data_IF_554988753640
#
_entry.id   IF_554988753640
#
_cell.length_a   1.000
_cell.length_b   1.000
_cell.length_c   1.000
_cell.angle_alpha   90.00
_cell.angle_beta   90.00
_cell.angle_gamma   90.00
#
_symmetry.space_group_name_H-M   'P 1'
#
loop_
_entity.id
_entity.type
_entity.pdbx_description
1 polymer ?
#
# COMPACT_ATOMS: atom_id res chain seq x y z
N UNK A 1 15.90 -10.45 3.57
CA UNK A 1 15.89 -11.50 2.29
C UNK A 1 15.75 -12.62 3.52
N UNK A 2 16.35 -12.94 4.94
CA UNK A 2 16.00 -14.13 5.34
C UNK A 2 14.63 -14.27 5.64
N UNK A 3 13.90 -13.18 6.45
CA UNK A 3 12.15 -13.06 7.07
C UNK A 3 11.70 -13.13 5.71
N UNK A 4 11.55 -13.12 4.68
CA UNK A 4 10.68 -13.16 3.53
C UNK A 4 10.81 -14.37 2.85
N UNK A 5 11.62 -14.52 3.08
CA UNK A 5 12.28 -16.72 2.86
C UNK A 5 11.46 -17.39 3.87
N UNK A 6 11.36 -16.81 5.01
CA UNK A 6 10.46 -17.45 5.78
C UNK A 6 8.94 -17.47 5.93
N UNK A 7 8.80 -15.94 5.45
CA UNK A 7 7.35 -15.87 5.29
C UNK A 7 6.78 -16.73 4.00
N UNK A 8 7.69 -16.74 3.01
CA UNK A 8 7.62 -17.52 1.73
C UNK A 8 6.82 -19.10 1.89
N UNK A 9 8.20 -19.76 2.60
CA UNK A 9 8.15 -20.93 3.01
C UNK A 9 7.65 -21.45 4.21
N UNK A 10 6.78 -20.77 4.48
CA UNK A 10 5.49 -21.24 6.08
C UNK A 10 6.37 -21.30 7.18
N UNK A 11 8.00 -20.59 7.67
CA UNK A 11 8.04 -20.71 8.90
C UNK A 11 7.38 -20.48 10.06
N UNK A 12 6.10 -20.36 10.31
CA UNK A 12 5.27 -20.39 11.79
C UNK A 12 4.53 -21.41 11.71
N UNK A 13 3.66 -21.01 12.73
CA UNK A 13 2.54 -22.08 13.12
C UNK A 13 1.04 -21.59 13.31
N UNK A 14 0.56 -21.61 11.62
CA UNK A 14 -1.32 -20.72 12.28
C UNK A 14 -2.11 -21.93 12.04
N UNK A 15 -2.90 -22.28 13.07
CA UNK A 15 -4.13 -23.12 12.84
C UNK A 15 -4.66 -23.56 11.64
N UNK A 16 -4.94 -24.66 11.50
CA UNK A 16 -5.63 -25.12 9.23
C UNK A 16 -5.07 -24.34 8.48
N UNK A 17 -4.17 -23.84 8.90
CA UNK A 17 -3.08 -23.46 7.52
C UNK A 17 -1.87 -23.64 7.42
N UNK A 18 -1.43 -24.34 6.06
CA UNK A 18 0.07 -24.87 5.47
C UNK A 18 0.04 -23.59 4.36
N UNK A 19 1.41 -23.70 4.23
CA UNK A 19 2.13 -22.69 3.13
C UNK A 19 2.63 -21.37 3.16
N UNK A 20 3.46 -20.49 2.84
CA UNK A 20 3.78 -19.40 3.08
C UNK A 20 2.51 -18.56 2.74
N UNK A 21 2.57 -17.20 3.37
CA UNK A 21 2.31 -16.09 3.74
C UNK A 21 2.12 -14.96 2.22
N UNK A 22 3.18 -14.94 1.93
CA UNK A 22 3.59 -14.11 0.32
C UNK A 22 4.14 -15.31 -0.45
N UNK A 23 4.14 -14.51 -1.87
CA UNK A 23 4.51 -14.81 -3.12
C UNK A 23 6.62 -14.96 -3.20
N UNK A 24 6.88 -15.70 -4.22
CA UNK A 24 8.42 -15.82 -4.49
C UNK A 24 9.09 -14.34 -3.97
N UNK A 25 9.97 -13.99 -3.33
CA UNK A 25 10.32 -12.79 -2.78
C UNK A 25 11.47 -12.21 -3.78
N UNK A 26 12.10 -13.16 -5.02
CA UNK A 26 12.62 -12.66 -5.76
C UNK A 26 12.37 -12.99 -7.40
N UNK A 27 11.46 -11.52 -7.23
CA UNK A 27 10.72 -11.03 -8.15
C UNK A 27 11.13 -9.53 -9.04
N UNK A 28 11.00 -9.08 -9.91
CA UNK A 28 11.29 -7.97 -10.60
C UNK A 28 9.77 -7.84 -11.34
N UNK A 29 9.29 -8.70 -11.30
CA UNK A 29 7.44 -8.49 -11.61
C UNK A 29 7.10 -7.56 -10.75
N UNK A 30 6.23 -6.76 -10.74
CA UNK A 30 4.97 -6.18 -10.63
C UNK A 30 3.52 -6.82 -10.47
N UNK A 31 3.28 -7.28 -11.31
CA UNK A 31 1.99 -8.25 -11.84
C UNK A 31 1.30 -8.51 -10.73
N UNK A 32 0.20 -9.00 -10.93
CA UNK A 32 -0.58 -9.42 -10.36
C UNK A 32 -1.60 -10.76 -10.86
N UNK A 33 -1.84 -11.87 -10.23
CA UNK A 33 -2.93 -12.22 -10.96
C UNK A 33 -3.93 -12.10 -10.97
N UNK A 34 -4.83 -12.50 -11.85
CA UNK A 34 -6.48 -11.82 -11.49
C UNK A 34 -7.12 -12.67 -10.61
N UNK A 35 -6.90 -13.61 -10.00
CA UNK A 35 -7.24 -14.04 -8.49
C UNK A 35 -7.02 -12.97 -7.14
N UNK A 36 -5.52 -12.32 -7.77
CA UNK A 36 -5.01 -11.89 -6.88
C UNK A 36 -5.68 -10.64 -6.58
N UNK A 37 -6.29 -10.03 -8.14
CA UNK A 37 -6.85 -8.62 -8.35
C UNK A 37 -8.12 -8.90 -6.98
N UNK A 38 -8.83 -9.67 -7.93
CA UNK A 38 -10.62 -10.27 -6.90
C UNK A 38 -10.32 -10.25 -5.69
N UNK A 39 -9.22 -10.68 -5.13
CA UNK A 39 -9.59 -10.89 -3.39
C UNK A 39 -9.14 -9.43 -2.82
N UNK A 40 -8.35 -8.77 -3.51
CA UNK A 40 -7.97 -7.22 -3.14
C UNK A 40 -8.69 -6.57 -3.10
N UNK A 41 -9.90 -6.83 -4.14
CA UNK A 41 -10.86 -6.09 -4.18
C UNK A 41 -12.26 -6.54 -3.38
N UNK A 42 -12.34 -7.78 -3.07
CA UNK A 42 -13.54 -8.43 -2.09
C UNK A 42 -12.85 -7.60 -0.48
N UNK A 43 -11.45 -7.60 -0.51
CA UNK A 43 -11.31 -7.32 0.85
C UNK A 43 -11.14 -5.72 1.11
N UNK A 44 -11.19 -4.96 0.23
CA UNK A 44 -11.39 -3.34 0.18
C UNK A 44 -12.95 -3.31 0.37
N UNK A 45 -13.71 -4.01 -0.49
CA UNK A 45 -14.95 -3.44 -0.24
C UNK A 45 -15.83 -3.96 1.21
N UNK A 46 -15.18 -5.01 1.68
CA UNK A 46 -16.10 -5.45 3.10
C UNK A 46 -15.15 -4.81 3.95
N UNK A 47 -13.64 -4.35 3.73
CA UNK A 47 -13.50 -3.50 4.82
C UNK A 47 -12.92 -2.17 5.14
N UNK A 48 -13.16 -1.40 3.93
CA UNK A 48 -12.95 -0.37 4.22
C UNK A 48 -13.98 0.34 3.14
N UNK A 49 -15.15 -0.60 2.50
CA UNK A 49 -15.95 -0.02 2.09
C UNK A 49 -16.12 0.14 0.41
N UNK A 50 -17.11 0.41 -0.60
CA UNK A 50 -17.40 0.12 -1.99
C UNK A 50 -16.30 1.70 -2.64
N UNK A 51 -16.84 2.71 -1.71
CA UNK A 51 -15.43 4.02 -1.91
C UNK A 51 -14.25 3.65 -2.49
N UNK A 52 -13.56 3.00 -1.70
CA UNK A 52 -11.91 2.87 -1.92
C UNK A 52 -11.77 1.78 -2.95
N UNK A 53 -12.98 0.77 -2.86
CA UNK A 53 -12.39 -0.37 -4.27
C UNK A 53 -12.80 0.36 -5.74
N UNK A 54 -11.89 -0.03 -6.12
CA UNK A 54 -11.74 0.38 -7.89
C UNK A 54 -12.67 -0.02 -8.94
N UNK A 55 -13.43 0.76 -9.67
CA UNK A 55 -14.69 0.17 -10.90
C UNK A 55 -13.77 -0.86 -11.45
N UNK A 56 -12.52 -0.65 -12.05
CA UNK A 56 -11.76 -2.28 -12.56
C UNK A 56 -10.65 -1.73 -12.45
N UNK A 57 -10.10 -3.19 -11.90
CA UNK A 57 -8.84 -3.34 -11.40
C UNK A 57 -7.41 -2.84 -11.73
N UNK A 58 -6.61 -2.46 -11.27
CA UNK A 58 -5.14 -1.81 -11.90
C UNK A 58 -4.15 -2.84 -12.74
N UNK A 59 -4.08 -2.97 -13.60
CA UNK A 59 -3.03 -3.86 -14.26
C UNK A 59 -1.76 -2.94 -14.11
N UNK A 60 -0.51 -3.45 -13.44
CA UNK A 60 0.84 -3.21 -13.44
C UNK A 60 1.66 -4.41 -14.61
N UNK A 61 2.48 -4.09 -15.64
CA UNK A 61 3.52 -4.56 -16.47
C UNK A 61 4.55 -3.95 -16.07
N UNK A 62 5.81 -5.07 -15.90
CA UNK A 62 7.67 -4.47 -15.83
C UNK A 62 7.65 -4.27 -16.95
N UNK A 63 8.76 -3.41 -16.96
CA UNK A 63 9.28 -2.92 -18.67
C UNK A 63 10.31 -3.63 -19.11
N UNK A 64 10.60 -4.97 -18.07
CA UNK A 64 11.73 -5.76 -19.39
C UNK A 64 11.08 -7.01 -19.90
N UNK A 65 11.67 -7.74 -20.45
CA UNK A 65 11.02 -8.51 -21.47
C UNK A 65 11.82 -9.77 -21.19
N UNK A 66 12.60 -10.27 -20.46
CA UNK A 66 13.05 -11.37 -20.41
C UNK A 66 11.96 -12.39 -19.66
N UNK A 67 12.15 -13.61 -20.29
CA UNK A 67 11.34 -14.73 -20.05
C UNK A 67 11.29 -15.68 -18.39
N UNK A 68 11.88 -14.70 -17.40
CA UNK A 68 11.61 -14.94 -16.23
C UNK A 68 10.48 -14.03 -15.50
N UNK A 69 10.22 -13.24 -16.22
CA UNK A 69 8.76 -12.81 -16.08
C UNK A 69 7.53 -13.21 -15.91
N UNK A 70 7.88 -14.34 -16.10
CA UNK A 70 6.55 -15.40 -15.36
C UNK A 70 6.31 -15.46 -14.05
N UNK A 71 6.82 -14.74 -13.35
CA UNK A 71 6.87 -14.38 -11.89
C UNK A 71 6.00 -13.37 -11.32
N UNK A 72 5.13 -13.39 -10.43
CA UNK A 72 4.18 -12.48 -10.02
C UNK A 72 4.88 -11.41 -8.86
N UNK A 73 4.41 -10.58 -9.02
CA UNK A 73 4.79 -9.31 -7.89
C UNK A 73 5.08 -10.15 -6.43
N UNK A 74 5.16 -9.65 -5.21
CA UNK A 74 5.46 -9.88 -4.19
C UNK A 74 4.03 -9.32 -3.25
N UNK A 75 3.27 -10.46 -3.17
CA UNK A 75 2.16 -9.78 -2.01
C UNK A 75 1.56 -10.87 -1.42
N UNK A 76 0.50 -10.66 -0.60
CA UNK A 76 0.25 -11.81 0.08
C UNK A 76 -0.83 -13.46 -0.63
N UNK A 77 -0.07 -14.10 -0.27
CA UNK A 77 -0.92 -15.34 -1.01
C UNK A 77 -2.22 -15.74 -0.94
N UNK A 78 -2.92 -14.74 -0.39
CA UNK A 78 -4.15 -14.79 0.34
C UNK A 78 -4.69 -13.51 0.86
N UNK A 79 -4.74 -12.65 0.71
CA UNK A 79 -5.77 -11.01 0.99
C UNK A 79 -6.07 -11.17 2.31
N UNK A 80 -7.31 -12.10 2.49
CA UNK A 80 -7.99 -12.67 3.42
C UNK A 80 -7.46 -12.99 4.70
N UNK A 81 -6.26 -13.23 4.71
CA UNK A 81 -5.35 -13.37 5.95
C UNK A 81 -4.60 -12.43 6.18
N UNK A 82 -5.77 -11.25 6.61
CA UNK A 82 -5.19 -9.89 7.56
C UNK A 82 -3.95 -10.20 8.55
N UNK A 83 -3.21 -9.17 8.70
CA UNK A 83 -1.90 -9.17 9.28
C UNK A 83 -2.16 -9.28 10.69
N UNK A 84 -3.25 -8.65 11.42
CA UNK A 84 -4.01 -8.80 12.49
C UNK A 84 -4.26 -9.95 13.35
N UNK A 85 -5.23 -10.90 11.88
CA UNK A 85 -5.32 -12.59 12.16
C UNK A 85 -4.33 -13.28 12.39
N UNK A 86 -3.02 -13.16 11.78
CA UNK A 86 -1.39 -14.21 11.54
C UNK A 86 -0.53 -13.67 12.72
N UNK A 87 -0.56 -12.34 13.45
CA UNK A 87 0.10 -11.17 14.03
C UNK A 87 0.53 -12.71 14.87
N UNK A 88 -0.30 -13.23 15.80
CA UNK A 88 -0.12 -13.86 17.28
C UNK A 88 1.06 -15.65 17.04
N UNK A 89 0.96 -15.57 15.53
CA UNK A 89 1.83 -16.82 15.32
C UNK A 89 3.21 -16.05 14.28
N UNK A 90 3.10 -14.63 14.09
CA UNK A 90 4.35 -14.28 13.56
C UNK A 90 5.85 -13.79 14.74
N UNK A 91 6.86 -13.91 14.16
CA UNK A 91 7.89 -13.08 15.24
C UNK A 91 7.59 -11.86 14.76
N UNK A 92 8.37 -10.73 15.59
CA UNK A 92 8.28 -9.36 15.42
C UNK A 92 8.71 -8.65 14.11
N UNK A 93 9.53 -9.32 13.59
CA UNK A 93 10.08 -8.91 12.40
C UNK A 93 9.00 -9.35 11.23
N UNK A 94 8.66 -10.77 10.83
CA UNK A 94 7.65 -11.37 10.36
C UNK A 94 6.52 -10.38 9.73
N UNK A 95 6.09 -10.47 11.12
CA UNK A 95 4.83 -9.83 11.24
C UNK A 95 4.42 -8.37 10.40
N UNK A 96 6.01 -7.18 11.04
CA UNK A 96 6.48 -6.08 10.22
C UNK A 96 6.54 -5.91 8.73
N UNK A 97 6.97 -6.92 8.28
CA UNK A 97 7.57 -7.40 6.65
C UNK A 97 6.07 -8.13 6.10
N UNK A 98 5.17 -8.69 6.80
CA UNK A 98 3.81 -9.41 6.07
C UNK A 98 3.30 -7.76 6.06
N UNK A 99 3.30 -7.47 6.69
CA UNK A 99 2.16 -6.56 7.28
C UNK A 99 2.47 -5.04 6.05
N UNK A 100 3.49 -4.96 5.87
CA UNK A 100 4.17 -3.75 4.73
C UNK A 100 3.71 -4.50 3.23
N UNK A 101 3.81 -5.89 2.73
CA UNK A 101 3.66 -6.32 1.96
C UNK A 101 2.00 -6.34 1.38
N UNK A 102 1.24 -6.78 2.85
CA UNK A 102 -0.36 -6.74 2.63
C UNK A 102 -0.50 -5.39 2.26
N UNK A 103 0.28 -4.31 3.36
CA UNK A 103 -0.63 -2.93 2.89
C UNK A 103 -0.37 -2.89 1.03
N UNK A 104 1.10 -2.64 1.27
CA UNK A 104 1.24 -1.97 -0.01
C UNK A 104 0.83 -3.08 -1.46
N UNK A 105 0.49 -4.15 -1.49
CA UNK A 105 -0.45 -4.73 -2.27
C UNK A 105 -1.87 -4.76 -2.41
N UNK A 106 -2.27 -4.20 -1.00
CA UNK A 106 -3.61 -3.89 -1.15
C UNK A 106 -4.05 -2.22 -1.48
N UNK A 107 -3.35 -1.75 -1.38
CA UNK A 107 -2.75 0.11 -1.78
C UNK A 107 -3.31 0.15 -3.35
N UNK A 108 -2.23 -0.66 -4.05
CA UNK A 108 -2.23 -0.52 -4.86
C UNK A 108 -3.63 -0.66 -6.06
N UNK A 109 -4.50 -1.65 -5.26
CA UNK A 109 -5.66 -1.57 -5.91
C UNK A 109 -7.06 -0.74 -5.18
N UNK A 110 -6.54 0.32 -4.62
CA UNK A 110 -7.50 1.39 -4.11
C UNK A 110 -7.48 2.26 -4.38
N UNK A 111 -8.72 2.75 -4.94
CA UNK A 111 -9.16 4.35 -4.98
C UNK A 111 -8.13 5.75 -4.72
N UNK A 112 -7.27 6.64 -5.42
CA UNK A 112 -6.33 7.70 -5.07
C UNK A 112 -6.98 7.91 -3.88
N UNK A 113 -6.27 8.78 -3.86
CA UNK A 113 -5.99 10.15 -2.57
C UNK A 113 -6.91 11.34 -3.49
N UNK A 114 -7.52 11.82 -2.97
CA UNK A 114 -8.13 12.97 -3.52
C UNK A 114 -7.69 14.24 -2.46
N UNK A 115 -6.77 14.93 -2.71
CA UNK A 115 -6.01 16.48 -1.96
C UNK A 115 -5.89 17.40 -2.44
N UNK A 116 -6.80 18.33 -2.16
CA UNK A 116 -7.22 19.89 -2.08
C UNK A 116 -5.90 20.72 -1.94
N UNK A 117 -5.14 21.59 -2.96
CA UNK A 117 -4.25 22.61 -2.60
C UNK A 117 -4.57 23.66 -2.50
N UNK A 118 -4.37 24.58 -1.49
CA UNK A 118 -4.36 26.48 -1.83
C UNK A 118 -3.22 26.99 -1.80
N UNK A 119 -3.55 28.01 -2.83
CA UNK A 119 -2.32 28.81 -3.13
C UNK A 119 -2.98 30.34 -2.76
N UNK A 120 -1.96 30.42 -1.80
CA UNK A 120 -2.50 32.41 -1.03
C UNK A 120 -1.78 33.30 -1.94
N UNK A 121 -1.96 33.80 -3.03
CA UNK A 121 -0.70 35.07 -3.35
C UNK A 121 -1.21 36.35 -2.48
N UNK A 122 -0.32 36.98 -1.79
CA UNK A 122 -0.72 38.21 -0.94
C UNK A 122 0.04 38.95 -1.32
N UNK A 123 -0.04 39.84 -2.46
CA UNK A 123 0.51 41.28 -2.66
C UNK A 123 0.91 42.30 -1.52
N UNK A 124 1.68 43.15 -1.31
CA UNK A 124 1.94 43.62 0.06
C UNK A 124 2.87 44.97 -0.36
N UNK A 125 3.41 46.27 -0.05
CA UNK A 125 4.08 47.49 -0.50
C UNK A 125 3.02 48.60 -0.98
N UNK A 126 3.01 49.82 -1.06
CA UNK A 126 2.32 50.80 -1.50
C UNK A 126 1.60 50.19 -2.74
N UNK A 127 3.21 50.35 -4.13
CA UNK A 127 2.96 49.49 -5.16
C UNK A 127 2.47 48.71 -5.40
N UNK A 128 2.24 47.75 -4.03
CA UNK A 128 2.05 46.39 -4.57
C UNK A 128 3.32 45.67 -5.74
N UNK A 129 4.43 46.01 -5.22
CA UNK A 129 5.90 45.85 -5.81
C UNK A 129 6.30 44.27 -4.48
N UNK A 130 5.45 43.80 -3.70
CA UNK A 130 6.24 42.67 -3.28
C UNK A 130 4.95 41.66 -2.89
N UNK A 131 5.11 40.15 -3.67
CA UNK A 131 4.26 39.36 -3.95
C UNK A 131 5.04 37.85 -2.57
N UNK A 132 3.77 37.88 -2.22
CA UNK A 132 4.07 36.84 -0.82
C UNK A 132 3.58 35.54 -1.30
N UNK A 133 3.70 34.37 -1.22
CA UNK A 133 2.87 32.96 -1.79
C UNK A 133 3.14 32.04 -0.32
N UNK A 134 1.74 31.76 -0.05
CA UNK A 134 1.42 30.58 1.13
C UNK A 134 0.57 29.22 0.12
N UNK A 135 1.52 28.47 0.63
CA UNK A 135 0.83 27.11 0.62
C UNK A 135 0.37 26.34 1.27
N UNK A 136 -0.96 25.60 1.08
CA UNK A 136 -1.32 24.60 2.01
C UNK A 136 -1.81 23.49 0.78
N UNK A 137 -1.88 22.42 1.85
CA UNK A 137 -2.70 20.79 1.79
C UNK A 137 -3.45 20.19 2.33
N UNK A 138 -4.80 19.91 1.85
CA UNK A 138 -5.48 18.73 2.72
C UNK A 138 -6.04 18.22 2.17
N UNK A 139 -6.25 16.57 2.96
CA UNK A 139 -6.70 15.07 2.15
C UNK A 139 -8.03 15.53 2.64
N UNK A 140 -9.04 15.29 0.98
CA UNK A 140 -10.47 15.82 0.92
C UNK A 140 -10.83 13.81 1.33
N UNK A 141 -10.44 13.04 0.50
CA UNK A 141 -10.33 12.20 0.46
C UNK A 141 -9.08 10.77 0.86
N UNK A 142 -8.67 9.90 1.45
CA UNK A 142 -7.71 9.40 1.73
C UNK A 142 -7.50 8.44 0.62
N UNK A 143 -8.55 7.23 0.31
CA UNK A 143 -8.06 6.55 -0.69
C UNK A 143 -6.91 5.64 -0.36
N UNK A 144 -6.09 5.78 -1.35
CA UNK A 144 -5.11 4.61 -0.77
C UNK A 144 -4.19 4.69 0.61
N UNK A 145 -4.05 6.33 1.12
CA UNK A 145 -3.59 6.83 1.74
C UNK A 145 -3.80 6.02 3.51
N UNK A 146 -5.09 5.53 3.17
CA UNK A 146 -5.84 5.55 4.70
C UNK A 146 -4.83 3.67 5.15
N UNK A 147 -4.08 3.52 4.38
CA UNK A 147 -3.71 2.11 4.83
C UNK A 147 -2.12 1.85 4.67
N UNK A 148 -1.25 2.90 2.90
CA UNK A 148 0.15 2.78 3.17
C UNK A 148 0.12 4.37 2.36
N UNK A 149 1.22 4.96 3.64
CA UNK A 149 1.69 5.77 3.71
C UNK A 149 3.25 5.72 3.06
N UNK A 150 3.84 6.16 2.24
CA UNK A 150 5.74 5.66 2.23
C UNK A 150 6.31 6.75 3.17
N UNK A 151 7.00 6.43 3.99
CA UNK A 151 7.47 6.97 4.54
C UNK A 151 8.68 7.88 4.22
N UNK A 152 8.61 8.81 3.74
CA UNK A 152 9.30 9.76 3.81
C UNK A 152 9.84 10.28 4.79
N UNK A 153 11.23 9.94 5.21
CA UNK A 153 12.13 10.44 6.43
C UNK A 153 11.54 11.99 6.37
N UNK A 154 11.43 13.18 5.82
CA UNK A 154 11.03 14.46 5.65
C UNK A 154 9.53 14.80 6.38
N UNK A 155 8.86 13.88 6.45
CA UNK A 155 7.34 14.25 6.13
C UNK A 155 6.63 13.77 7.46
N UNK A 156 6.96 12.75 8.51
CA UNK A 156 6.33 12.03 9.12
C UNK A 156 5.79 13.14 10.74
N UNK A 157 5.97 14.04 10.42
CA UNK A 157 5.84 15.31 11.60
C UNK A 157 4.25 15.75 11.69
N UNK A 158 3.34 15.76 10.27
CA UNK A 158 2.67 16.41 9.94
C UNK A 158 1.53 15.63 10.31
N UNK A 159 1.14 14.48 10.28
CA UNK A 159 0.20 13.00 10.07
C UNK A 159 0.07 12.46 11.34
N UNK A 160 0.69 12.58 12.10
CA UNK A 160 0.61 12.07 13.41
C UNK A 160 -0.12 12.94 14.23
N UNK A 161 -0.31 14.03 14.54
CA UNK A 161 -1.01 14.92 15.25
C UNK A 161 -2.34 15.18 15.47
N UNK A 162 -3.30 14.65 13.81
CA UNK A 162 -4.81 14.48 13.55
C UNK A 162 -4.98 12.99 13.82
N UNK A 163 -4.74 11.95 14.59
CA UNK A 163 -5.96 11.02 14.98
C UNK A 163 -6.06 11.01 16.19
#
# INVERSE_FOLDING_TARGET
MVVAQQLYEGNFDIPDYSGGLITYMRTDSVALAEQALQQAQEVINSVYGQKYGLKEPRKYKSRAVNAQEAHEAIRPVDFSQKPIMVQAHLSHDQFRLYSLIWKRALASQMTAAEIARTTINVEAGQEKEYLFEAQGQRVVFPGFLQIYTETNDEQSDTLAKKM
#
